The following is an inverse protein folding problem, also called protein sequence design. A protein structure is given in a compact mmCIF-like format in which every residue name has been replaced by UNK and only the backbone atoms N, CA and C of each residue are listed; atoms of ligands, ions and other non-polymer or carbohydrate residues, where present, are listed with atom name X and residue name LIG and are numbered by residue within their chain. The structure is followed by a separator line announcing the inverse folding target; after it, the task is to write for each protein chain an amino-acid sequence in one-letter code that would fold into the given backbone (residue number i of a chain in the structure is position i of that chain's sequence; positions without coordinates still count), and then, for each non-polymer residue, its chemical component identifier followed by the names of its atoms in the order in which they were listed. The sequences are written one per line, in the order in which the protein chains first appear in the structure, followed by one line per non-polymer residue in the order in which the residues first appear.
data_IF_489889655596
#
_entry.id   IF_489889655596
#
_cell.length_a   1.000
_cell.length_b   1.000
_cell.length_c   1.000
_cell.angle_alpha   90.00
_cell.angle_beta   90.00
_cell.angle_gamma   90.00
#
_symmetry.space_group_name_H-M   'P 1'
#
loop_
_entity.id
_entity.type
_entity.pdbx_description
1 polymer ?
#
# COMPACT_ATOMS: atom_id res chain seq x y z
N UNK A 1 -33.60 -8.87 -34.46
CA UNK A 1 -32.33 -8.43 -33.87
C UNK A 1 -31.70 -7.56 -32.94
N UNK A 2 -32.25 -7.15 -32.28
CA UNK A 2 -31.67 -6.62 -31.00
C UNK A 2 -31.32 -6.61 -29.94
N UNK A 3 -31.56 -8.40 -29.42
CA UNK A 3 -30.79 -8.93 -28.26
C UNK A 3 -29.43 -9.09 -27.94
N UNK A 4 -28.54 -9.65 -29.13
CA UNK A 4 -27.16 -9.41 -28.98
C UNK A 4 -26.59 -8.33 -29.32
N UNK A 5 -26.82 -7.03 -29.54
CA UNK A 5 -26.26 -5.39 -29.13
C UNK A 5 -26.05 -5.23 -27.28
N UNK A 6 -27.27 -6.00 -26.68
CA UNK A 6 -27.04 -5.95 -25.16
C UNK A 6 -26.09 -6.67 -24.45
N UNK A 7 -25.49 -7.88 -25.43
CA UNK A 7 -25.04 -8.58 -23.98
C UNK A 7 -23.39 -8.30 -24.79
N UNK A 8 -22.97 -7.66 -25.70
CA UNK A 8 -21.52 -7.02 -26.34
C UNK A 8 -21.90 -6.06 -25.86
N UNK A 9 -22.67 -5.14 -25.66
CA UNK A 9 -22.63 -3.57 -25.05
C UNK A 9 -21.94 -3.36 -23.98
N UNK A 10 -21.03 -3.79 -23.42
CA UNK A 10 -19.93 -3.41 -22.02
C UNK A 10 -19.03 -2.51 -22.66
N UNK A 11 -19.50 -1.41 -22.55
CA UNK A 11 -18.83 -0.07 -23.01
C UNK A 11 -17.07 -0.18 -22.24
N UNK A 12 -16.69 -0.77 -23.57
CA UNK A 12 -15.15 -1.17 -23.46
C UNK A 12 -14.59 0.58 -22.76
N UNK A 13 -14.23 0.06 -21.40
CA UNK A 13 -13.93 1.71 -21.21
C UNK A 13 -12.38 1.82 -21.60
N UNK A 14 -12.28 2.87 -22.20
CA UNK A 14 -10.90 3.43 -23.14
C UNK A 14 -10.09 4.05 -22.27
N UNK A 15 -9.31 3.21 -22.08
CA UNK A 15 -8.03 3.96 -21.43
C UNK A 15 -7.23 4.65 -22.24
N UNK A 16 -7.00 5.97 -21.66
CA UNK A 16 -5.97 6.63 -22.34
C UNK A 16 -4.70 6.47 -21.94
N UNK A 17 -3.78 5.82 -22.40
CA UNK A 17 -1.59 5.59 -21.63
C UNK A 17 -1.46 7.26 -21.49
N UNK A 18 -1.62 8.06 -22.35
CA UNK A 18 -1.51 9.85 -22.40
C UNK A 18 -1.80 10.35 -21.19
N UNK A 19 -3.67 10.13 -20.75
CA UNK A 19 -4.13 10.60 -19.94
C UNK A 19 -3.57 10.28 -18.49
N UNK A 20 -3.04 8.74 -18.63
CA UNK A 20 -2.60 8.00 -17.25
C UNK A 20 -1.06 8.40 -16.83
N UNK A 21 -0.88 8.70 -17.88
CA UNK A 21 0.88 9.57 -17.59
C UNK A 21 0.63 10.82 -17.13
N UNK A 22 0.00 11.71 -17.91
CA UNK A 22 -0.08 12.62 -17.04
C UNK A 22 -0.90 13.02 -15.77
N UNK A 23 -1.56 12.41 -15.40
CA UNK A 23 -2.03 12.31 -14.37
C UNK A 23 -1.11 11.44 -13.26
N UNK A 24 -0.23 10.52 -13.75
CA UNK A 24 0.67 9.96 -12.59
C UNK A 24 1.79 11.06 -12.08
N UNK A 25 2.06 11.59 -13.72
CA UNK A 25 2.94 12.68 -13.75
C UNK A 25 3.06 13.89 -12.40
N UNK A 26 1.33 14.38 -12.38
CA UNK A 26 0.62 15.71 -11.80
C UNK A 26 0.43 14.94 -10.48
N UNK A 27 0.08 13.68 -10.20
CA UNK A 27 0.58 13.38 -8.14
C UNK A 27 1.78 13.23 -8.08
N UNK A 28 2.79 12.46 -9.01
CA UNK A 28 4.30 12.47 -8.28
C UNK A 28 4.77 13.75 -8.00
N UNK A 29 4.74 14.95 -9.23
CA UNK A 29 4.67 16.45 -8.76
C UNK A 29 4.17 17.50 -8.03
N UNK A 30 2.96 17.44 -7.77
CA UNK A 30 1.96 18.36 -7.10
C UNK A 30 1.68 17.72 -5.79
N UNK A 31 2.04 16.68 -5.24
CA UNK A 31 1.91 16.01 -3.98
C UNK A 31 3.14 15.30 -3.14
N UNK A 32 3.33 15.49 -2.11
CA UNK A 32 3.90 14.96 -1.27
C UNK A 32 4.88 16.01 -0.27
N UNK A 33 5.87 15.75 0.39
CA UNK A 33 6.31 16.52 1.14
C UNK A 33 6.90 18.08 0.72
N UNK A 34 7.11 18.13 -0.10
CA UNK A 34 7.19 19.57 -1.54
C UNK A 34 6.05 20.29 -0.66
N UNK A 35 5.09 20.12 -0.10
CA UNK A 35 3.68 20.65 -0.42
C UNK A 35 3.57 20.71 0.94
N UNK A 36 3.02 22.53 1.09
CA UNK A 36 2.48 23.31 2.77
C UNK A 36 1.33 22.99 2.63
N UNK A 37 0.54 21.90 2.25
CA UNK A 37 -0.94 21.94 2.61
C UNK A 37 -0.71 20.26 3.60
N UNK A 38 -1.53 20.22 4.43
CA UNK A 38 -1.37 18.61 5.40
C UNK A 38 -1.75 17.80 4.33
N UNK A 39 -1.33 16.56 4.82
CA UNK A 39 -1.19 15.18 4.35
C UNK A 39 -2.43 14.46 3.61
N UNK A 40 -3.38 14.92 5.00
CA UNK A 40 -4.85 14.72 4.93
C UNK A 40 -5.59 15.19 3.81
N UNK A 41 -5.48 16.07 3.74
CA UNK A 41 -5.79 17.45 2.65
C UNK A 41 -5.22 16.80 1.28
N UNK A 42 -4.35 16.61 1.28
CA UNK A 42 -3.43 16.21 -0.25
C UNK A 42 -4.02 14.94 -0.54
N UNK A 43 -4.29 14.10 0.72
CA UNK A 43 -4.77 12.38 0.16
C UNK A 43 -6.30 12.93 -0.55
N UNK A 44 -6.99 13.48 0.42
CA UNK A 44 -8.06 13.90 -0.50
C UNK A 44 -8.71 14.47 -1.83
N UNK A 45 -7.71 15.67 -2.18
CA UNK A 45 -7.50 15.96 -3.39
C UNK A 45 -6.91 14.67 -4.24
N UNK A 46 -6.10 13.99 -4.42
CA UNK A 46 -5.24 12.76 -4.77
C UNK A 46 -6.48 12.04 -5.76
N UNK A 47 -7.71 11.69 -4.29
CA UNK A 47 -8.58 10.61 -4.45
C UNK A 47 -9.64 11.27 -5.10
N UNK A 48 -9.93 12.56 -4.98
CA UNK A 48 -10.87 12.76 -6.03
C UNK A 48 -10.16 13.18 -7.29
N UNK A 49 -8.65 13.59 -8.24
CA UNK A 49 -8.35 13.37 -8.93
C UNK A 49 -7.99 12.09 -9.94
N UNK A 50 -8.25 10.94 -9.00
CA UNK A 50 -7.98 9.29 -9.91
C UNK A 50 -9.44 9.17 -9.20
N UNK A 51 -10.52 9.56 -9.25
CA UNK A 51 -12.03 9.38 -9.12
C UNK A 51 -12.58 8.35 -10.23
N UNK A 52 -11.69 8.18 -11.57
CA UNK A 52 -12.05 7.83 -12.67
C UNK A 52 -11.47 6.41 -13.19
N UNK A 53 -11.67 6.06 -14.58
CA UNK A 53 -11.19 4.86 -15.03
C UNK A 53 -9.51 5.34 -14.99
N UNK A 54 -9.36 5.69 -15.65
CA UNK A 54 -7.77 6.21 -15.82
C UNK A 54 -7.43 6.41 -14.72
N UNK A 55 -7.83 7.00 -13.40
CA UNK A 55 -7.44 6.88 -12.15
C UNK A 55 -7.40 5.81 -11.68
N UNK A 56 -8.44 4.81 -11.83
CA UNK A 56 -8.33 3.62 -11.33
C UNK A 56 -6.55 2.52 -11.77
N UNK A 57 -6.45 2.91 -13.13
CA UNK A 57 -5.09 2.31 -13.48
C UNK A 57 -3.84 3.06 -12.82
N UNK A 58 -4.06 4.55 -12.62
CA UNK A 58 -2.90 5.07 -11.78
C UNK A 58 -2.74 4.58 -10.88
N UNK A 59 -4.08 4.46 -10.01
CA UNK A 59 -4.11 4.38 -8.36
C UNK A 59 -3.13 2.60 -8.38
N UNK A 60 -3.42 1.66 -9.13
CA UNK A 60 -2.54 0.53 -9.56
C UNK A 60 -1.55 0.64 -9.69
N UNK A 61 -1.06 1.31 -10.65
CA UNK A 61 0.36 1.58 -10.64
C UNK A 61 0.91 2.13 -9.40
N UNK A 62 0.47 3.09 -8.77
CA UNK A 62 1.15 3.74 -7.36
C UNK A 62 1.52 2.73 -6.52
N UNK A 63 0.40 1.95 -6.16
CA UNK A 63 1.13 0.86 -5.10
C UNK A 63 2.04 -0.27 -5.19
N UNK A 64 1.76 -0.72 -6.65
CA UNK A 64 2.58 -1.76 -7.72
C UNK A 64 3.78 -1.17 -7.58
N UNK A 65 4.21 0.17 -7.97
CA UNK A 65 5.27 1.02 -8.10
C UNK A 65 5.99 1.07 -6.85
N UNK A 66 5.47 1.24 -5.85
CA UNK A 66 6.05 1.15 -4.60
C UNK A 66 6.29 0.22 -3.44
N UNK A 67 5.45 -0.98 -4.13
CA UNK A 67 6.08 -2.22 -3.32
C UNK A 67 7.08 -2.61 -4.51
N UNK A 68 7.41 -2.42 -5.57
CA UNK A 68 8.16 -3.08 -6.48
C UNK A 68 9.70 -2.40 -6.11
N UNK A 69 9.52 -0.55 -6.59
CA UNK A 69 10.92 0.00 -5.18
C UNK A 69 11.71 -0.62 -4.25
N UNK A 70 10.56 -1.08 -2.88
CA UNK A 70 10.76 -1.32 -1.62
C UNK A 70 11.49 -2.79 -1.98
N UNK A 71 11.02 -3.58 -2.14
CA UNK A 71 11.80 -4.85 -2.75
C UNK A 71 13.30 -4.81 -3.27
N UNK A 72 13.47 -3.28 -4.18
CA UNK A 72 13.94 -3.51 -5.43
C UNK A 72 15.75 -3.00 -4.27
N UNK A 73 15.02 -2.17 -3.82
CA UNK A 73 15.45 -1.34 -2.26
C UNK A 73 16.26 -2.53 -1.33
N UNK A 74 15.33 -2.53 -0.44
CA UNK A 74 15.93 -4.25 0.21
C UNK A 74 16.50 -5.17 -0.35
N UNK A 75 16.58 -5.85 -1.62
CA UNK A 75 17.78 -6.68 -2.30
C UNK A 75 18.92 -6.06 -2.66
N UNK A 76 19.01 -4.56 -2.79
CA UNK A 76 20.12 -3.95 -3.07
C UNK A 76 20.95 -3.56 -1.55
N UNK A 77 19.79 -3.62 -0.48
CA UNK A 77 20.62 -3.30 1.14
C UNK A 77 21.56 -4.83 1.94
N UNK A 78 20.42 -6.17 0.91
CA UNK A 78 20.79 -7.45 1.85
C UNK A 78 22.17 -7.89 1.01
N UNK A 79 22.00 -7.42 -0.16
CA UNK A 79 23.17 -7.42 -1.08
C UNK A 79 25.05 -6.87 -0.62
N UNK A 80 24.24 -5.64 -0.53
CA UNK A 80 25.06 -4.57 0.13
C UNK A 80 26.04 -5.41 1.50
N UNK A 81 24.97 -5.76 2.28
CA UNK A 81 25.23 -6.56 4.13
C UNK A 81 25.83 -7.86 3.41
N UNK A 82 25.82 -8.27 2.97
CA UNK A 82 26.29 -10.04 1.97
C UNK A 82 27.70 -9.26 1.75
N UNK A 83 28.01 -8.19 0.94
CA UNK A 83 29.66 -7.84 0.74
C UNK A 83 30.36 -7.37 1.64
N UNK A 84 29.52 -6.88 2.66
CA UNK A 84 30.62 -6.24 3.72
C UNK A 84 31.10 -7.14 4.88
N UNK A 85 30.01 -8.39 5.02
CA UNK A 85 30.23 -9.08 6.22
C UNK A 85 29.72 -10.81 6.02
N UNK A 86 29.71 -11.52 4.49
CA UNK A 86 29.90 -12.53 4.20
C UNK A 86 28.53 -13.22 4.41
N UNK A 87 27.62 -12.39 5.23
CA UNK A 87 26.58 -13.32 5.52
C UNK A 87 25.03 -12.97 4.82
N UNK A 88 24.69 -14.06 4.18
CA UNK A 88 23.42 -14.28 3.05
C UNK A 88 22.38 -13.30 3.85
N UNK A 89 21.70 -12.83 3.54
CA UNK A 89 20.25 -12.52 3.92
C UNK A 89 19.34 -12.45 2.48
N UNK A 90 17.83 -13.40 3.62
CA UNK A 90 16.99 -13.69 2.29
C UNK A 90 16.08 -12.93 2.08
N UNK A 91 16.05 -11.90 0.97
CA UNK A 91 14.44 -10.89 0.43
C UNK A 91 13.48 -11.78 0.61
N UNK A 92 12.62 -12.02 1.08
CA UNK A 92 11.22 -12.82 0.68
C UNK A 92 10.04 -11.49 0.83
N UNK A 93 9.59 -11.33 -0.56
CA UNK A 93 8.25 -10.48 -1.42
C UNK A 93 6.97 -11.15 -0.56
N UNK A 94 7.16 -12.28 0.18
CA UNK A 94 5.91 -12.86 0.72
C UNK A 94 6.10 -12.27 2.20
N UNK A 95 7.10 -12.26 2.90
CA UNK A 95 7.27 -11.96 4.24
C UNK A 95 8.52 -11.48 4.38
N UNK A 96 8.24 -10.09 4.89
CA UNK A 96 9.40 -8.96 5.24
C UNK A 96 10.08 -9.33 6.88
N UNK A 97 8.82 -9.66 7.30
CA UNK A 97 9.21 -9.66 8.89
C UNK A 97 10.46 -10.78 9.18
N UNK A 98 10.36 -11.74 8.47
CA UNK A 98 12.23 -12.44 8.58
C UNK A 98 12.83 -11.93 8.58
N UNK A 99 13.11 -11.45 7.30
CA UNK A 99 14.78 -10.05 7.32
C UNK A 99 14.65 -9.59 8.15
N UNK A 100 13.84 -9.08 8.34
CA UNK A 100 13.50 -7.57 9.31
C UNK A 100 13.59 -8.04 10.59
N UNK A 101 13.40 -9.43 11.44
CA UNK A 101 13.77 -10.10 12.70
C UNK A 101 15.15 -9.69 12.78
N UNK A 102 16.24 -10.44 11.26
CA UNK A 102 17.16 -11.26 11.34
C UNK A 102 18.16 -9.38 11.31
N UNK A 103 18.11 -8.47 10.69
CA UNK A 103 19.02 -7.62 10.17
C UNK A 103 18.27 -6.34 10.48
N UNK A 104 17.12 -6.10 11.24
CA UNK A 104 16.57 -4.41 11.79
C UNK A 104 17.70 -3.47 12.04
N UNK A 105 18.43 -4.05 12.61
CA UNK A 105 19.84 -2.53 12.93
C UNK A 105 20.79 -2.28 12.01
N UNK A 106 20.77 -2.98 10.56
CA UNK A 106 20.96 -3.53 9.60
C UNK A 106 20.49 -2.39 8.35
N UNK A 107 19.72 -2.91 8.53
CA UNK A 107 18.75 -2.26 7.37
C UNK A 107 18.42 -0.78 7.83
N UNK A 108 17.79 -0.18 6.69
CA UNK A 108 16.86 1.06 6.15
C UNK A 108 15.82 0.87 5.84
N UNK A 109 14.40 1.45 6.38
CA UNK A 109 13.11 1.40 5.78
C UNK A 109 12.89 1.92 4.74
N UNK A 110 13.07 1.12 3.62
CA UNK A 110 12.78 1.39 1.87
C UNK A 110 11.64 2.11 1.84
N UNK A 111 10.38 2.85 2.79
CA UNK A 111 9.50 3.42 2.45
C UNK A 111 9.56 5.19 2.63
N UNK A 112 10.42 5.67 3.64
CA UNK A 112 11.01 7.05 3.50
C UNK A 112 11.24 7.98 2.28
N UNK A 113 11.56 7.47 1.14
CA UNK A 113 12.10 7.75 0.10
C UNK A 113 11.56 6.79 -1.01
N UNK A 114 10.71 6.52 -1.46
CA UNK A 114 9.75 6.15 -2.69
C UNK A 114 10.75 6.51 -3.71
N UNK A 115 10.71 5.70 -5.44
CA UNK A 115 11.01 6.53 -6.07
C UNK A 115 10.19 6.88 -6.73
N UNK A 116 10.22 8.21 -7.69
CA UNK A 116 9.59 8.79 -8.54
C UNK A 116 8.76 9.73 -8.22
N UNK A 117 9.26 10.47 -6.57
CA UNK A 117 8.72 11.51 -5.49
C UNK A 117 7.33 11.22 -4.66
N UNK A 118 6.91 9.96 -5.29
CA UNK A 118 5.93 9.35 -4.15
C UNK A 118 5.95 9.38 -3.03
N UNK A 119 5.03 9.64 -1.88
CA UNK A 119 5.11 9.55 -0.18
C UNK A 119 4.40 8.48 -0.13
N UNK A 120 4.70 7.61 0.99
CA UNK A 120 3.96 6.56 1.24
C UNK A 120 2.58 6.84 1.93
N UNK A 121 2.67 8.22 3.11
CA UNK A 121 1.68 8.86 3.77
C UNK A 121 0.82 9.41 3.13
N UNK A 122 0.72 10.10 1.25
CA UNK A 122 0.13 10.81 0.89
C UNK A 122 -0.40 9.83 -0.60
N UNK A 123 0.08 9.56 -1.33
CA UNK A 123 0.02 8.94 -2.61
C UNK A 123 -0.16 7.83 -2.36
N UNK A 124 0.52 6.95 -1.67
CA UNK A 124 -0.09 5.59 -1.56
C UNK A 124 -1.75 5.35 -0.79
N UNK A 125 -1.51 6.17 0.06
CA UNK A 125 -3.01 6.13 1.03
C UNK A 125 -3.86 6.51 0.12
N UNK A 126 -3.90 7.75 -0.56
CA UNK A 126 -4.99 7.85 -1.25
C UNK A 126 -5.28 7.24 -3.03
N UNK A 127 -4.11 6.37 -2.90
CA UNK A 127 -4.08 4.85 -4.03
C UNK A 127 -4.86 3.68 -3.41
N UNK A 128 -4.58 3.54 -2.11
CA UNK A 128 -5.47 2.85 -1.90
C UNK A 128 -6.88 2.91 -1.33
N UNK A 129 -7.20 4.53 -1.30
CA UNK A 129 -8.52 4.44 -1.01
C UNK A 129 -9.30 4.50 -2.09
N UNK A 130 -9.08 4.81 -3.27
CA UNK A 130 -9.24 4.88 -4.76
C UNK A 130 -9.30 3.17 -4.68
N UNK A 131 -8.44 2.71 -4.37
CA UNK A 131 -8.85 0.68 -4.74
C UNK A 131 -9.72 0.36 -4.31
N UNK A 132 -9.96 0.22 -2.90
CA UNK A 132 -10.86 0.25 -1.72
C UNK A 132 -12.37 0.86 -2.22
N UNK A 133 -12.56 1.94 -2.36
CA UNK A 133 -14.07 2.60 -2.88
C UNK A 133 -14.59 2.08 -4.03
N UNK A 134 -13.57 1.48 -5.37
CA UNK A 134 -13.35 0.54 -5.98
C UNK A 134 -13.44 -0.28 -6.46
N UNK A 135 -12.85 -1.32 -5.96
CA UNK A 135 -12.89 -2.78 -5.32
C UNK A 135 -13.44 -3.26 -6.66
N UNK A 136 -14.66 -3.18 -6.70
CA UNK A 136 -15.79 -3.99 -7.94
C UNK A 136 -15.33 -3.24 -9.34
N UNK A 137 -14.56 -2.52 -9.35
CA UNK A 137 -14.14 -1.90 -10.81
C UNK A 137 -12.52 -2.63 -10.93
N UNK A 138 -11.85 -2.56 -9.96
CA UNK A 138 -10.88 -3.12 -9.89
C UNK A 138 -10.43 -4.59 -10.31
N UNK A 139 -11.56 -5.57 -9.56
CA UNK A 139 -11.87 -7.04 -10.29
C UNK A 139 -12.25 -7.34 -11.45
N UNK A 140 -12.96 -5.94 -11.93
CA UNK A 140 -13.09 -6.38 -13.88
C UNK A 140 -11.99 -5.84 -14.41
N UNK A 141 -11.64 -4.86 -13.77
CA UNK A 141 -10.70 -3.57 -15.21
C UNK A 141 -9.10 -4.33 -14.95
N UNK A 142 -9.02 -4.90 -13.83
CA UNK A 142 -7.40 -5.37 -13.53
C UNK A 142 -7.12 -6.42 -13.48
N UNK A 143 -5.89 -7.01 -13.43
CA UNK A 143 -6.00 -8.02 -12.79
C UNK A 143 -5.72 -8.30 -11.01
N UNK A 144 -6.16 -8.49 -10.44
CA UNK A 144 -7.03 -8.45 -8.93
C UNK A 144 -5.44 -8.94 -7.95
N UNK A 145 -5.08 -10.55 -8.43
CA UNK A 145 -4.08 -10.91 -7.46
C UNK A 145 -2.74 -9.83 -7.15
N UNK A 146 -2.08 -9.03 -8.20
CA UNK A 146 -1.14 -8.39 -8.29
C UNK A 146 -1.19 -7.13 -7.38
N UNK A 147 -2.39 -6.64 -7.46
CA UNK A 147 -2.82 -5.42 -7.26
C UNK A 147 -3.39 -5.60 -5.36
N UNK A 148 -3.81 -7.05 -4.90
CA UNK A 148 -3.75 -7.26 -3.78
C UNK A 148 -2.66 -7.66 -3.05
N UNK A 149 -1.75 -8.22 -3.82
CA UNK A 149 -0.37 -8.69 -3.32
C UNK A 149 0.23 -7.02 -2.77
N UNK A 150 0.28 -6.35 -3.77
CA UNK A 150 1.13 -5.31 -3.42
C UNK A 150 0.43 -4.47 -2.11
N UNK A 151 -0.81 -4.06 -2.38
CA UNK A 151 -1.27 -3.64 -0.89
C UNK A 151 -1.20 -4.67 0.21
N UNK A 152 -0.87 -6.01 0.38
CA UNK A 152 -0.62 -6.45 1.57
C UNK A 152 0.65 -6.31 1.50
N UNK A 153 1.50 -6.42 0.77
CA UNK A 153 3.43 -6.21 1.03
C UNK A 153 3.39 -4.66 1.41
N UNK A 154 3.07 -3.63 1.26
CA UNK A 154 2.96 -2.39 1.56
C UNK A 154 2.64 -2.30 3.24
N UNK A 155 0.98 -2.72 3.63
CA UNK A 155 0.57 -3.30 4.86
C UNK A 155 1.91 -4.07 5.96
N UNK A 156 2.71 -4.97 5.01
CA UNK A 156 3.60 -5.71 5.69
C UNK A 156 5.26 -4.86 5.71
N UNK A 157 5.11 -4.08 4.92
CA UNK A 157 6.36 -3.20 5.48
C UNK A 157 6.10 -2.56 6.04
N UNK A 158 5.37 -1.39 6.02
CA UNK A 158 5.04 -0.40 7.17
C UNK A 158 4.72 -1.12 8.69
N UNK A 159 4.28 -2.18 8.47
CA UNK A 159 4.27 -2.65 10.16
C UNK A 159 5.49 -3.40 10.41
N UNK A 160 6.10 -3.84 9.85
CA UNK A 160 7.77 -3.93 9.75
C UNK A 160 8.53 -3.32 10.44
N UNK A 161 8.58 -2.12 9.58
CA UNK A 161 8.78 -0.36 10.19
C UNK A 161 8.77 0.14 11.64
N UNK A 162 7.24 -0.35 11.71
CA UNK A 162 7.38 0.05 13.71
C UNK A 162 7.72 -0.67 14.56
N UNK A 163 7.52 -2.45 14.11
CA UNK A 163 8.15 -3.40 15.12
C UNK A 163 9.49 -3.67 15.03
N UNK A 164 10.34 -3.00 14.02
CA UNK A 164 12.03 -3.48 13.53
C UNK A 164 12.78 -2.32 13.00
N UNK A 165 11.90 -1.85 12.41
CA UNK A 165 12.40 -0.60 11.48
C UNK A 165 12.64 0.57 11.96
N UNK A 166 12.67 0.89 13.75
CA UNK A 166 12.79 1.96 14.36
C UNK A 166 12.17 2.77 13.76
N UNK A 167 10.37 2.72 12.58
CA UNK A 167 10.09 4.04 12.64
C UNK A 167 9.22 3.80 13.74
N UNK A 168 8.89 5.46 13.76
CA UNK A 168 7.86 5.80 15.08
C UNK A 168 6.60 5.35 14.30
N UNK A 169 5.33 5.07 15.29
CA UNK A 169 4.23 4.84 14.17
C UNK A 169 3.16 6.25 14.57
N UNK A 170 2.96 7.25 13.61
CA UNK A 170 2.37 8.18 13.85
C UNK A 170 1.13 8.02 13.41
N UNK A 171 0.12 9.48 13.09
CA UNK A 171 -0.79 9.26 12.44
C UNK A 171 -1.20 8.96 10.95
N UNK A 172 -0.18 9.54 9.94
CA UNK A 172 -0.20 9.77 8.81
C UNK A 172 0.29 7.71 8.41
N UNK A 173 1.14 7.18 9.49
CA UNK A 173 1.41 6.11 9.19
C UNK A 173 0.14 5.30 9.29
N UNK A 174 -0.59 5.77 10.78
CA UNK A 174 -1.31 4.86 11.09
C UNK A 174 -2.70 5.04 10.07
N UNK A 175 -3.03 5.93 9.09
CA UNK A 175 -4.26 6.04 8.20
C UNK A 175 -3.56 5.84 7.07
N UNK A 176 -2.52 5.13 6.68
CA UNK A 176 -2.34 4.73 5.64
C UNK A 176 -2.24 2.92 5.82
N UNK A 177 -2.34 2.72 7.39
CA UNK A 177 -2.39 0.97 7.27
C UNK A 177 -3.93 0.76 7.34
N UNK A 178 -4.86 1.92 8.28
CA UNK A 178 -6.09 1.53 7.92
C UNK A 178 -6.88 1.46 6.39
N UNK A 179 -6.21 2.07 5.72
CA UNK A 179 -6.68 2.66 4.43
C UNK A 179 -6.24 1.19 3.75
N UNK A 180 -4.87 0.71 3.60
CA UNK A 180 -4.46 -0.43 3.37
C UNK A 180 -5.53 -1.89 3.46
N UNK A 181 -6.22 -1.40 5.32
CA UNK A 181 -6.87 -2.81 5.62
C UNK A 181 -8.11 -2.68 4.42
N UNK A 182 -8.83 -1.50 4.75
CA UNK A 182 -9.68 -1.15 4.16
C UNK A 182 -10.10 -1.59 2.39
N UNK A 183 -8.80 -1.20 1.47
CA UNK A 183 -8.58 -1.68 0.25
C UNK A 183 -8.64 -3.06 0.24
N UNK A 184 -7.75 -3.99 1.15
CA UNK A 184 -7.91 -5.15 0.82
C UNK A 184 -9.28 -5.99 1.27
N UNK A 185 -9.80 -5.46 2.46
CA UNK A 185 -11.09 -5.96 2.76
C UNK A 185 -12.27 -6.24 1.40
N UNK A 186 -12.03 -5.08 0.77
CA UNK A 186 -13.34 -4.45 -0.35
C UNK A 186 -12.68 -5.16 -1.32
N UNK A 187 -11.40 -5.46 -2.18
CA UNK A 187 -11.41 -6.46 -3.09
C UNK A 187 -11.19 -7.70 -2.53
N UNK A 188 -10.89 -7.96 -1.56
CA UNK A 188 -11.17 -9.71 -1.07
C UNK A 188 -12.67 -9.59 -1.51
N UNK A 189 -13.48 -9.43 -0.59
CA UNK A 189 -15.05 -8.98 -1.06
C UNK A 189 -15.71 -9.31 -2.22
N UNK A 190 -14.94 -8.38 -2.84
CA UNK A 190 -14.95 -8.40 -4.50
C UNK A 190 -14.79 -9.62 -5.45
N UNK A 191 -13.79 -10.40 -4.28
CA UNK A 191 -13.62 -11.88 -5.52
C UNK A 191 -14.51 -12.82 -5.20
N UNK A 192 -14.68 -13.52 -6.34
CA UNK A 192 -15.75 -14.88 -6.10
C UNK A 192 -14.89 -15.73 -5.41
N UNK A 193 -13.00 -16.22 -5.41
CA UNK A 193 -12.67 -16.74 -5.16
C UNK A 193 -11.38 -16.40 -4.45
N UNK A 194 -11.03 -15.38 -3.07
CA UNK A 194 -10.30 -14.69 -2.87
C UNK A 194 -9.19 -15.91 -2.08
N UNK A 195 -7.73 -15.14 -2.19
CA UNK A 195 -6.38 -15.95 -2.41
C UNK A 195 -6.19 -16.37 -0.40
N UNK A 196 -5.64 -17.29 -0.15
CA UNK A 196 -5.80 -17.09 1.32
C UNK A 196 -4.71 -16.11 1.49
N UNK A 197 -4.60 -15.53 2.83
CA UNK A 197 -4.25 -14.67 3.57
C UNK A 197 -2.67 -14.92 3.73
N UNK A 198 -2.17 -13.49 3.66
CA UNK A 198 -0.62 -13.59 3.46
C UNK A 198 0.25 -14.45 5.29
N UNK A 199 0.92 -14.85 5.25
CA UNK A 199 1.38 -15.33 6.67
C UNK A 199 1.74 -14.38 7.27
N UNK A 200 2.58 -12.70 7.03
CA UNK A 200 2.22 -11.52 8.15
C UNK A 200 1.39 -11.31 8.46
N UNK A 201 0.29 -11.67 7.56
CA UNK A 201 -0.89 -10.69 8.26
C UNK A 201 -1.98 -11.55 9.14
N UNK A 202 -1.97 -12.84 8.81
CA UNK A 202 -2.22 -14.24 9.87
C UNK A 202 -1.04 -14.05 11.28
N UNK A 203 -0.21 -13.53 11.11
CA UNK A 203 0.63 -13.39 12.18
C UNK A 203 0.18 -12.32 13.30
N UNK A 204 -0.25 -11.46 12.74
CA UNK A 204 -0.76 -10.06 13.18
C UNK A 204 -1.89 -9.83 13.58
N UNK A 205 -2.89 -11.09 12.81
CA UNK A 205 -4.58 -11.04 13.22
C UNK A 205 -3.83 -12.25 14.75
N UNK A 206 -3.20 -13.01 15.30
CA UNK A 206 -2.99 -13.91 16.25
C UNK A 206 -2.49 -12.73 17.47
N UNK A 207 -2.27 -11.62 17.51
CA UNK A 207 -1.56 -10.81 18.33
C UNK A 207 -2.65 -9.93 18.93
N UNK A 208 -2.88 -9.34 20.05
CA UNK A 208 -3.66 -8.54 20.83
C UNK A 208 -3.27 -7.26 21.34
N UNK A 209 -1.62 -7.01 21.02
CA UNK A 209 -0.86 -5.90 21.50
C UNK A 209 -1.57 -4.71 20.50
N UNK A 210 -1.08 -3.68 21.61
CA UNK A 210 -1.87 -2.16 21.13
C UNK A 210 -0.48 -1.41 20.80
N UNK A 211 -0.58 -0.14 19.61
CA UNK A 211 0.62 0.53 19.11
C UNK A 211 0.42 1.65 19.66
N UNK A 212 0.90 2.47 19.91
CA UNK A 212 0.92 4.20 20.48
C UNK A 212 1.13 4.39 19.24
N UNK A 213 0.32 5.47 19.00
CA UNK A 213 0.04 6.55 17.73
C UNK A 213 0.75 7.71 18.31
N UNK A 214 1.59 8.59 17.43
CA UNK A 214 1.80 9.71 18.12
C UNK A 214 1.68 11.02 16.73
N UNK A 215 1.67 12.14 17.42
CA UNK A 215 1.66 13.22 16.57
C UNK A 215 2.89 13.07 15.56
N UNK A 216 2.60 13.51 14.89
CA UNK A 216 3.63 13.63 13.64
C UNK A 216 4.44 14.81 13.66
N UNK A 217 4.00 15.92 14.03
CA UNK A 217 4.33 17.38 14.89
C UNK A 217 5.24 17.21 15.61
N UNK A 218 5.26 16.28 16.79
CA UNK A 218 4.89 16.17 18.56
C UNK A 218 5.79 15.19 19.26
N UNK A 219 5.79 15.57 20.26
CA UNK A 219 6.22 13.86 20.73
C UNK A 219 5.53 12.80 21.72
N UNK A 220 4.03 13.96 21.86
CA UNK A 220 3.04 12.86 22.26
C UNK A 220 2.24 11.71 21.40
N UNK A 221 1.67 11.04 22.63
CA UNK A 221 1.10 9.78 21.73
C UNK A 221 -0.78 10.76 21.88
N UNK A 222 -1.11 10.76 20.92
CA UNK A 222 -2.51 10.66 20.48
C UNK A 222 -3.61 10.14 20.56
N UNK A 223 -3.03 8.22 20.45
CA UNK A 223 -4.06 7.53 19.80
C UNK A 223 -3.16 6.44 20.24
N UNK A 224 -3.91 5.00 19.68
CA UNK A 224 -3.17 3.99 19.86
C UNK A 224 -4.38 2.81 18.93
N UNK A 225 -3.23 1.88 18.05
CA UNK A 225 -3.90 0.93 17.46
C UNK A 225 -3.90 -0.51 17.80
N UNK A 226 -5.15 -1.29 17.61
CA UNK A 226 -4.72 -3.11 17.89
C UNK A 226 -4.63 -3.76 16.53
N UNK A 227 -3.05 -3.92 15.92
CA UNK A 227 -3.63 -4.44 14.42
C UNK A 227 -3.97 -5.63 13.74
N UNK A 228 -3.72 -6.84 15.35
CA UNK A 228 -5.15 -7.80 15.26
C UNK A 228 -6.26 -7.37 15.18
N UNK A 229 -6.71 -6.78 16.06
CA UNK A 229 -8.32 -6.07 16.54
C UNK A 229 -8.18 -5.53 15.07
N UNK A 230 -8.31 -4.77 14.09
CA UNK A 230 -8.85 -4.38 13.29
C UNK A 230 -8.55 -5.25 11.92
N UNK A 231 -7.93 -6.37 11.76
CA UNK A 231 -7.53 -6.99 11.02
C UNK A 231 -8.44 -7.80 10.55
N UNK A 232 -9.26 -8.70 12.02
CA UNK A 232 -9.84 -10.05 12.16
C UNK A 232 -11.43 -9.50 11.52
N UNK A 233 -12.02 -8.59 12.15
CA UNK A 233 -13.17 -8.32 11.80
C UNK A 233 -13.21 -7.81 10.06
N UNK A 234 -12.20 -7.20 9.64
CA UNK A 234 -11.67 -6.68 8.28
C UNK A 234 -11.86 -7.54 7.14
N UNK A 235 -10.84 -9.14 7.44
CA UNK A 235 -10.96 -9.97 6.87
C UNK A 235 -10.88 -11.48 7.26
N UNK A 236 -11.73 -11.80 7.99
CA UNK A 236 -12.00 -12.82 8.59
C UNK A 236 -13.93 -12.60 8.49
N UNK A 237 -14.39 -11.70 7.98
CA UNK A 237 -16.27 -11.47 7.72
C UNK A 237 -16.61 -11.99 6.52
#
# INVERSE_FOLDING_TARGET
MGWLQRVLGGRQVEHDPGRQEALLQQVRHGFGSRSQVRARDQIEEITRLLDDEDGLVVATRIVREVADAAHTDLLAQAADLHRRTGYRLVVDRRNYRVLWREAASALRWPLFDPPGGLHPYVQVAAAATVLGDRASRVVKATDPAPVLSAVFELFDLTTTGWEYGRVRPDTDGAELVLRLISAARQINAALSDPPPLPQPVRELMRRNNTTNVYDPAGHGVVGAINLGGELRPALLS
#
